data_IF_967392900447
#
_entry.id   IF_967392900447
#
_cell.length_a   1.000
_cell.length_b   1.000
_cell.length_c   1.000
_cell.angle_alpha   90.00
_cell.angle_beta   90.00
_cell.angle_gamma   90.00
#
_symmetry.space_group_name_H-M   'P 1'
#
loop_
_entity.id
_entity.type
_entity.pdbx_description
1 polymer ?
#
# COMPACT_ATOMS: atom_id res chain seq x y z
N UNK A 1 -12.37 -27.93 -26.84
CA UNK A 1 -12.69 -27.91 -28.30
C UNK A 1 -14.31 -27.28 -27.90
N UNK A 2 -14.62 -26.05 -28.92
CA UNK A 2 -15.62 -25.05 -28.97
C UNK A 2 -16.48 -26.08 -30.27
N UNK A 3 -17.42 -26.82 -29.48
CA UNK A 3 -18.44 -27.75 -30.26
C UNK A 3 -19.43 -27.10 -30.72
N UNK A 4 -19.72 -25.99 -30.26
CA UNK A 4 -20.67 -25.33 -31.03
C UNK A 4 -20.38 -24.30 -31.97
N UNK A 5 -19.08 -23.63 -32.12
CA UNK A 5 -18.41 -23.14 -33.21
C UNK A 5 -18.32 -24.01 -34.42
N UNK A 6 -18.23 -25.30 -34.22
CA UNK A 6 -18.13 -26.48 -35.07
C UNK A 6 -19.30 -27.19 -36.00
N UNK A 7 -19.91 -26.86 -35.34
CA UNK A 7 -21.83 -27.11 -35.53
C UNK A 7 -22.17 -26.06 -36.38
N UNK A 8 -21.72 -24.84 -36.11
CA UNK A 8 -22.03 -23.65 -37.02
C UNK A 8 -21.81 -23.88 -38.35
N UNK A 9 -20.49 -24.38 -38.50
CA UNK A 9 -19.67 -24.39 -39.96
C UNK A 9 -20.08 -25.24 -40.74
N UNK A 10 -20.63 -26.47 -39.62
CA UNK A 10 -21.47 -27.58 -40.52
C UNK A 10 -22.47 -27.15 -40.84
N UNK A 11 -23.17 -26.18 -40.96
CA UNK A 11 -24.86 -25.58 -41.40
C UNK A 11 -24.87 -24.75 -42.59
N UNK A 12 -23.16 -24.46 -43.01
CA UNK A 12 -22.43 -23.73 -44.17
C UNK A 12 -22.07 -22.85 -43.51
N UNK A 13 -20.79 -22.20 -43.09
CA UNK A 13 -20.81 -20.60 -43.45
C UNK A 13 -19.65 -20.40 -44.58
N UNK A 14 -20.48 -19.40 -44.71
CA UNK A 14 -20.24 -18.60 -46.38
C UNK A 14 -18.71 -18.58 -46.47
N UNK A 15 -18.13 -18.35 -47.50
CA UNK A 15 -16.66 -17.76 -48.01
C UNK A 15 -16.81 -16.91 -47.41
N UNK A 16 -15.58 -16.72 -45.78
CA UNK A 16 -15.87 -15.44 -45.19
C UNK A 16 -14.15 -15.07 -45.24
N UNK A 17 -13.77 -13.64 -44.94
CA UNK A 17 -12.48 -13.47 -44.15
C UNK A 17 -12.93 -12.12 -42.92
N UNK A 18 -12.00 -12.74 -42.17
CA UNK A 18 -11.66 -12.15 -40.59
C UNK A 18 -10.44 -10.99 -40.49
N UNK A 19 -10.45 -9.52 -40.15
CA UNK A 19 -9.70 -8.62 -39.85
C UNK A 19 -9.89 -8.79 -37.95
N UNK A 20 -8.90 -8.63 -37.72
CA UNK A 20 -8.44 -8.17 -36.38
C UNK A 20 -7.65 -6.60 -36.03
N UNK A 21 -7.97 -6.13 -35.78
CA UNK A 21 -6.99 -4.52 -35.59
C UNK A 21 -6.49 -4.62 -34.37
N UNK A 22 -5.63 -4.03 -33.55
CA UNK A 22 -5.39 -3.61 -32.38
C UNK A 22 -5.48 -1.90 -32.05
N UNK A 23 -6.46 -1.60 -31.36
CA UNK A 23 -6.50 -0.63 -31.22
C UNK A 23 -5.55 0.69 -30.19
N UNK A 24 -5.03 -0.43 -29.49
CA UNK A 24 -3.95 0.04 -28.61
C UNK A 24 -2.51 0.13 -29.42
N UNK A 25 -2.49 -0.83 -30.16
CA UNK A 25 -1.35 -0.81 -30.69
C UNK A 25 -1.14 0.18 -32.23
N UNK A 26 -2.83 0.39 -33.09
CA UNK A 26 -2.70 1.67 -33.70
C UNK A 26 -2.39 2.75 -33.02
N UNK A 27 -2.93 3.23 -32.10
CA UNK A 27 -3.11 4.40 -31.29
C UNK A 27 -1.40 4.81 -30.94
N UNK A 28 -0.97 3.80 -30.41
CA UNK A 28 0.73 4.05 -30.42
C UNK A 28 1.56 3.96 -31.49
N UNK A 29 1.36 3.69 -32.77
CA UNK A 29 2.01 4.20 -33.91
C UNK A 29 1.00 5.49 -34.03
N UNK A 30 -0.05 6.06 -34.12
CA UNK A 30 -0.55 7.18 -34.70
C UNK A 30 0.43 8.41 -33.64
N UNK A 31 0.43 7.84 -32.55
CA UNK A 31 0.58 8.64 -31.16
C UNK A 31 2.64 8.50 -31.26
N UNK A 32 3.31 8.38 -32.16
CA UNK A 32 4.87 7.68 -31.85
C UNK A 32 5.40 7.10 -30.62
N UNK A 33 4.09 6.82 -29.27
CA UNK A 33 4.45 5.82 -28.58
C UNK A 33 5.23 4.49 -27.68
N UNK A 34 5.85 4.61 -27.72
CA UNK A 34 7.27 3.35 -27.69
C UNK A 34 6.59 1.90 -26.63
N UNK A 35 5.77 2.93 -25.34
CA UNK A 35 5.03 2.16 -24.32
C UNK A 35 3.35 1.91 -24.62
N UNK A 36 2.86 0.92 -24.27
CA UNK A 36 1.56 0.86 -24.36
C UNK A 36 0.78 1.61 -23.29
N UNK A 37 1.32 1.66 -22.21
CA UNK A 37 1.00 2.27 -21.24
C UNK A 37 0.64 4.00 -21.43
N UNK A 38 1.46 4.53 -22.40
CA UNK A 38 1.18 6.14 -22.47
C UNK A 38 -0.27 5.91 -23.75
N UNK A 39 -0.70 5.08 -24.11
CA UNK A 39 -1.93 4.75 -24.67
C UNK A 39 -3.29 4.45 -23.85
N UNK A 40 -2.87 4.18 -22.55
CA UNK A 40 -3.86 3.49 -21.63
C UNK A 40 -4.31 5.08 -20.63
N UNK A 41 -5.68 5.05 -20.28
CA UNK A 41 -6.24 6.23 -19.41
C UNK A 41 -5.67 5.84 -18.08
N UNK A 42 -5.85 4.56 -17.69
CA UNK A 42 -5.40 3.40 -16.35
C UNK A 42 -4.50 2.39 -17.05
N UNK A 43 -3.25 2.71 -17.35
CA UNK A 43 -2.60 1.11 -17.11
C UNK A 43 -2.65 0.46 -15.61
N UNK A 44 -2.48 -0.89 -15.82
CA UNK A 44 -2.40 -2.06 -14.88
C UNK A 44 -1.24 -1.79 -13.91
N UNK A 45 -1.12 -1.40 -13.10
CA UNK A 45 0.35 -0.85 -12.66
C UNK A 45 0.31 -1.97 -11.29
N UNK A 46 1.77 -2.41 -11.36
CA UNK A 46 1.94 -3.19 -10.29
C UNK A 46 1.80 -2.61 -8.81
N UNK A 47 0.88 -2.88 -7.89
CA UNK A 47 0.47 -2.55 -6.47
C UNK A 47 2.06 -2.04 -5.55
N UNK A 48 1.54 -1.13 -5.03
CA UNK A 48 2.70 -0.71 -4.25
C UNK A 48 2.93 -1.77 -2.83
N UNK A 49 4.43 -2.02 -2.33
CA UNK A 49 4.35 -2.71 -1.64
C UNK A 49 4.27 -2.85 -0.28
N UNK A 50 3.33 -3.31 0.36
CA UNK A 50 2.40 -2.72 1.79
C UNK A 50 3.77 -2.82 2.52
N UNK A 51 3.62 -1.37 3.33
CA UNK A 51 4.43 -1.55 4.56
C UNK A 51 4.09 -2.64 5.87
N UNK A 52 5.77 -3.26 5.85
CA UNK A 52 5.94 -4.14 7.20
C UNK A 52 5.13 -3.17 8.24
N UNK A 53 4.45 -3.84 8.62
CA UNK A 53 3.58 -3.54 9.64
C UNK A 53 4.27 -4.79 11.32
N UNK A 54 5.12 -4.29 12.39
CA UNK A 54 5.41 -4.83 12.85
C UNK A 54 4.54 -5.39 13.85
N UNK A 55 4.11 -6.94 14.05
CA UNK A 55 2.81 -7.14 15.33
C UNK A 55 3.07 -6.66 16.86
N UNK A 56 2.36 -6.62 16.82
CA UNK A 56 2.02 -5.65 18.74
C UNK A 56 2.61 -5.75 19.73
N UNK A 57 3.38 -7.53 19.53
CA UNK A 57 3.89 -8.49 20.16
C UNK A 57 5.61 -7.74 20.13
N UNK A 58 5.54 -7.32 19.28
CA UNK A 58 7.21 -6.75 18.50
C UNK A 58 7.56 -5.46 19.34
N UNK A 59 6.53 -4.49 19.63
CA UNK A 59 6.33 -2.95 20.23
C UNK A 59 6.25 -3.77 21.85
N UNK A 60 5.24 -4.67 22.25
CA UNK A 60 5.71 -5.21 23.70
C UNK A 60 7.22 -5.32 23.71
N UNK A 61 7.79 -6.23 23.35
CA UNK A 61 8.93 -6.70 23.69
C UNK A 61 10.01 -5.72 23.72
N UNK A 62 9.77 -4.06 22.84
CA UNK A 62 10.89 -3.02 22.78
C UNK A 62 10.53 -2.23 23.97
N UNK A 63 9.21 -2.53 24.58
CA UNK A 63 9.00 -2.02 26.29
C UNK A 63 7.92 -0.76 26.09
N UNK A 64 7.54 -0.74 25.23
CA UNK A 64 6.70 0.02 24.17
C UNK A 64 4.90 -0.51 25.36
N UNK A 65 4.37 0.27 26.09
CA UNK A 65 3.13 -0.48 25.88
C UNK A 65 2.02 -0.17 25.11
N UNK A 66 1.19 -1.48 25.67
CA UNK A 66 0.02 -1.84 24.40
C UNK A 66 -0.87 -1.23 23.83
N UNK A 67 -1.19 0.26 25.16
CA UNK A 67 -2.15 1.21 24.60
C UNK A 67 -1.72 2.81 23.56
N UNK A 68 -0.13 2.39 23.60
CA UNK A 68 0.38 3.40 22.83
C UNK A 68 0.61 2.55 21.14
N UNK A 69 0.71 0.93 21.03
CA UNK A 69 0.67 0.73 19.96
C UNK A 69 -0.27 1.43 18.91
N UNK A 70 -1.45 1.51 19.00
CA UNK A 70 -2.28 1.95 18.23
C UNK A 70 -1.90 3.34 17.70
N UNK A 71 -1.47 4.17 18.60
CA UNK A 71 -1.21 5.34 18.38
C UNK A 71 -0.29 5.60 17.58
N UNK A 72 0.54 5.06 17.84
CA UNK A 72 2.28 4.71 16.84
C UNK A 72 2.03 4.46 15.61
N UNK A 73 1.16 3.90 15.33
CA UNK A 73 1.17 3.40 13.94
C UNK A 73 0.06 4.08 13.33
N UNK A 74 -1.48 4.76 14.37
CA UNK A 74 -1.54 6.34 13.66
C UNK A 74 -0.97 7.21 13.46
N UNK A 75 0.33 7.61 13.74
CA UNK A 75 1.58 8.63 13.68
C UNK A 75 2.19 8.15 12.43
N UNK A 76 2.19 6.88 11.90
CA UNK A 76 2.61 6.70 10.74
C UNK A 76 3.95 5.35 11.32
N UNK A 77 4.31 5.81 12.50
CA UNK A 77 5.43 4.37 13.11
C UNK A 77 4.89 3.31 13.06
N UNK A 78 4.72 2.84 11.72
CA UNK A 78 4.74 1.19 11.91
C UNK A 78 5.39 0.13 12.17
N UNK A 79 6.78 0.71 12.21
CA UNK A 79 8.05 -0.44 12.84
C UNK A 79 8.98 0.27 13.99
N UNK A 80 9.52 -0.78 14.42
CA UNK A 80 10.02 -0.51 15.58
C UNK A 80 11.04 -0.10 15.37
N UNK A 81 12.22 -0.18 14.56
CA UNK A 81 13.53 0.38 13.34
C UNK A 81 12.81 1.98 13.31
N UNK A 82 11.56 2.16 12.44
CA UNK A 82 11.56 4.06 12.94
C UNK A 82 11.24 4.61 13.95
N UNK A 83 11.56 4.14 14.88
CA UNK A 83 10.80 4.86 15.94
C UNK A 83 12.49 4.89 16.49
N UNK A 84 13.45 3.80 16.53
CA UNK A 84 15.26 4.79 16.44
C UNK A 84 15.71 5.61 16.44
N UNK A 85 14.91 5.98 14.72
CA UNK A 85 15.36 7.11 14.05
C UNK A 85 15.26 8.59 14.70
N UNK A 86 14.09 8.55 15.32
CA UNK A 86 13.69 9.71 15.86
C UNK A 86 14.33 10.48 17.32
N UNK A 87 13.99 11.66 17.92
CA UNK A 87 14.16 12.44 18.57
C UNK A 87 13.02 12.02 19.94
N UNK A 88 13.77 11.80 21.50
CA UNK A 88 13.13 11.03 22.28
C UNK A 88 11.81 12.40 22.82
N UNK A 89 12.94 13.66 22.66
CA UNK A 89 11.93 14.94 23.01
C UNK A 89 10.95 15.29 22.20
N UNK A 90 11.35 14.78 20.71
CA UNK A 90 9.69 15.28 20.01
C UNK A 90 8.84 13.98 20.32
N UNK A 91 9.15 12.74 20.06
CA UNK A 91 7.91 11.63 20.24
C UNK A 91 7.16 12.00 21.32
N UNK A 92 8.11 12.45 22.39
CA UNK A 92 7.25 12.79 23.60
C UNK A 92 6.27 13.70 23.66
N UNK A 93 6.38 14.86 23.25
CA UNK A 93 5.89 15.76 22.77
C UNK A 93 4.67 15.68 21.78
N UNK A 94 4.79 14.55 21.16
CA UNK A 94 3.72 14.53 20.12
C UNK A 94 2.86 13.74 20.31
N UNK A 95 3.08 12.76 21.13
CA UNK A 95 2.51 11.67 21.78
C UNK A 95 1.75 12.28 22.82
N UNK A 96 2.47 13.23 23.65
CA UNK A 96 1.33 13.68 25.15
C UNK A 96 0.27 14.83 24.42
N UNK A 97 0.65 15.90 23.09
CA UNK A 97 -0.24 16.47 22.43
C UNK A 97 -0.90 15.32 21.52
N UNK A 98 -0.45 14.43 21.34
CA UNK A 98 -1.89 13.64 20.35
C UNK A 98 -3.07 12.93 21.14
N UNK A 99 -2.53 12.29 22.90
CA UNK A 99 -3.41 11.75 23.58
C UNK A 99 -4.30 12.73 24.23
N UNK A 100 -3.68 14.26 24.13
CA UNK A 100 -4.80 15.80 24.75
C UNK A 100 -5.75 16.45 23.67
N UNK A 101 -5.10 16.03 22.20
CA UNK A 101 -5.99 16.26 21.39
C UNK A 101 -7.08 15.22 20.66
N UNK A 102 -7.14 13.88 21.26
CA UNK A 102 -7.68 12.94 20.87
C UNK A 102 -8.58 12.54 22.21
N UNK A 103 -8.25 13.28 23.71
CA UNK A 103 -9.12 12.91 24.23
C UNK A 103 -9.18 11.00 24.68
N UNK A 104 -7.58 10.73 24.61
CA UNK A 104 -7.99 8.90 24.94
C UNK A 104 -7.61 8.41 25.68
N UNK A 105 -7.51 9.44 26.91
CA UNK A 105 -7.59 8.81 28.48
C UNK A 105 -6.04 8.20 28.90
N UNK A 106 -5.43 7.73 28.09
CA UNK A 106 -4.21 6.62 28.46
C UNK A 106 -3.37 7.77 29.51
N UNK A 107 -2.51 6.69 30.11
CA UNK A 107 -1.34 7.46 31.08
C UNK A 107 -0.92 8.09 30.19
N UNK A 108 -0.41 9.43 30.53
CA UNK A 108 1.25 10.24 29.21
C UNK A 108 2.37 8.78 30.00
N UNK A 109 2.95 9.04 28.90
CA UNK A 109 4.37 8.09 29.33
C UNK A 109 5.24 9.17 29.34
N UNK A 110 6.18 8.77 30.54
CA UNK A 110 7.79 10.07 31.01
C UNK A 110 8.43 10.22 30.05
N UNK A 111 9.28 10.89 29.61
CA UNK A 111 10.60 11.60 28.94
C UNK A 111 11.53 10.00 29.22
N UNK A 112 11.37 9.62 29.68
CA UNK A 112 12.35 8.48 30.41
C UNK A 112 12.18 7.35 29.79
N UNK A 113 10.56 6.44 29.75
CA UNK A 113 9.96 5.64 29.13
C UNK A 113 10.33 5.86 27.45
N UNK A 114 9.83 6.98 27.28
CA UNK A 114 9.91 7.37 25.57
C UNK A 114 11.53 6.98 25.11
N UNK A 115 12.38 8.03 25.86
CA UNK A 115 13.88 7.32 25.46
C UNK A 115 14.20 6.04 25.75
N UNK A 116 13.84 5.12 26.50
CA UNK A 116 14.17 3.48 26.45
C UNK A 116 13.27 2.88 25.37
N UNK A 117 11.73 3.49 24.89
CA UNK A 117 11.74 3.04 23.12
C UNK A 117 12.09 3.36 22.40
N UNK A 118 13.32 4.28 22.02
CA UNK A 118 13.78 5.03 21.08
C UNK A 118 15.84 4.02 21.03
N UNK A 119 15.83 3.59 21.91
CA UNK A 119 17.36 2.86 22.89
C UNK A 119 18.16 3.97 23.35
N UNK A 120 17.81 5.46 23.58
CA UNK A 120 18.65 6.57 24.14
C UNK A 120 18.92 6.80 25.50
#
# INVERSE_FOLDING_TARGET
IDHDFVRALEYGMPTCSGMGIGIDRLTMFMTNQPSIQDVLLFPQMKPEPKTRKDSVETFVKAGIAPEWVPVLEKMGHSTVASLKSLKAGKLFNDLCGYNKKNKLGIINPTMEEVAKWIGE
#
